data_IF_512046955925
#
_entry.id   IF_512046955925
#
_cell.length_a   1.000
_cell.length_b   1.000
_cell.length_c   1.000
_cell.angle_alpha   90.00
_cell.angle_beta   90.00
_cell.angle_gamma   90.00
#
_symmetry.space_group_name_H-M   'P 1'
#
loop_
_entity.id
_entity.type
_entity.pdbx_description
1 polymer ?
#
# COMPACT_ATOMS: atom_id res chain seq x y z
N UNK A 1 5.92 27.22 -15.12
CA UNK A 1 5.06 27.41 -13.45
C UNK A 1 4.06 26.65 -12.87
N UNK A 2 3.98 25.56 -12.57
CA UNK A 2 2.71 24.77 -12.22
C UNK A 2 2.02 25.99 -10.34
N UNK A 3 1.72 26.98 -10.73
CA UNK A 3 0.60 27.66 -9.70
C UNK A 3 0.23 27.25 -8.60
N UNK A 4 0.03 25.78 -8.15
CA UNK A 4 -0.76 24.88 -7.17
C UNK A 4 0.67 24.20 -6.42
N UNK A 5 1.84 24.23 -7.18
CA UNK A 5 3.36 23.30 -6.37
C UNK A 5 3.81 23.90 -5.56
N UNK A 6 4.08 23.39 -4.23
CA UNK A 6 5.21 23.90 -3.60
C UNK A 6 6.23 23.02 -3.11
N UNK A 7 7.55 23.31 -3.50
CA UNK A 7 8.94 22.59 -3.11
C UNK A 7 9.01 22.52 -1.33
N UNK A 8 8.82 21.72 -0.96
CA UNK A 8 9.30 21.53 0.07
C UNK A 8 11.15 20.96 0.54
N UNK A 9 12.10 21.71 1.28
CA UNK A 9 13.20 20.79 1.52
C UNK A 9 13.10 20.40 2.92
N UNK A 10 13.55 19.06 2.89
CA UNK A 10 13.35 18.53 4.12
C UNK A 10 14.98 18.13 4.61
N UNK A 11 15.37 18.45 5.80
CA UNK A 11 16.74 18.73 6.07
C UNK A 11 17.09 17.86 6.79
N UNK A 12 16.85 16.10 6.88
CA UNK A 12 17.16 15.04 7.56
C UNK A 12 17.48 13.86 6.72
N UNK A 13 18.00 12.81 7.09
CA UNK A 13 18.40 12.01 6.14
C UNK A 13 16.95 11.09 5.91
N UNK A 14 17.43 10.42 4.87
CA UNK A 14 15.82 9.54 4.22
C UNK A 14 15.04 9.08 5.21
N UNK A 15 13.49 9.55 5.32
CA UNK A 15 12.85 8.39 5.88
C UNK A 15 11.44 8.71 5.33
N UNK A 16 11.07 7.60 4.18
CA UNK A 16 9.86 7.91 3.57
C UNK A 16 8.16 8.37 4.83
N UNK A 17 8.23 7.87 5.90
CA UNK A 17 7.64 7.86 6.79
C UNK A 17 7.12 9.55 6.98
N UNK A 18 8.71 9.94 7.63
CA UNK A 18 8.77 11.14 8.08
C UNK A 18 8.92 12.55 6.94
N UNK A 19 9.13 11.90 5.62
CA UNK A 19 8.79 13.29 4.45
C UNK A 19 7.95 13.18 4.86
N UNK A 20 6.76 12.05 4.50
CA UNK A 20 5.57 12.11 4.33
C UNK A 20 4.44 13.18 5.19
N UNK A 21 5.22 12.36 6.54
CA UNK A 21 4.08 13.18 7.52
C UNK A 21 4.62 14.70 7.47
N UNK A 22 5.92 14.89 7.41
CA UNK A 22 6.14 16.71 7.07
C UNK A 22 5.22 17.21 5.91
N UNK A 23 5.20 16.47 4.88
CA UNK A 23 4.58 17.01 3.60
C UNK A 23 3.37 17.05 4.06
N UNK A 24 2.77 16.47 4.88
CA UNK A 24 0.71 16.60 4.90
C UNK A 24 1.12 17.69 5.89
N UNK A 25 1.49 18.26 7.06
CA UNK A 25 1.58 19.55 7.61
C UNK A 25 1.63 20.64 7.48
N UNK A 26 1.99 20.57 5.50
CA UNK A 26 1.56 21.82 4.80
C UNK A 26 1.22 21.72 3.47
N UNK A 27 0.29 20.33 3.33
CA UNK A 27 -0.96 20.41 2.39
C UNK A 27 -2.17 20.62 3.18
N UNK A 28 -3.15 21.09 2.22
CA UNK A 28 -4.34 21.80 2.74
C UNK A 28 -5.82 20.95 2.53
N UNK A 29 -5.29 19.97 2.02
CA UNK A 29 -6.97 19.55 0.97
C UNK A 29 -7.33 18.66 2.36
N UNK A 30 -8.51 18.45 2.33
CA UNK A 30 -9.60 17.35 3.12
C UNK A 30 -9.53 16.00 2.74
N UNK A 31 -8.75 15.98 1.75
CA UNK A 31 -7.94 14.46 1.16
C UNK A 31 -6.62 14.23 1.06
N UNK A 32 -5.92 13.53 2.06
CA UNK A 32 -4.38 13.43 1.37
C UNK A 32 -4.20 12.27 0.40
N UNK A 33 -2.89 12.63 -0.77
CA UNK A 33 -2.27 11.76 -1.48
C UNK A 33 -0.92 11.96 -1.20
N UNK A 34 -0.89 10.39 -0.71
CA UNK A 34 0.90 9.85 -1.19
C UNK A 34 1.16 9.21 -2.46
N UNK A 35 1.93 10.10 -3.11
CA UNK A 35 2.28 9.63 -4.67
C UNK A 35 3.54 9.85 -4.89
N UNK A 36 4.12 8.48 -5.08
CA UNK A 36 5.79 8.40 -5.77
C UNK A 36 5.91 8.98 -7.12
N UNK A 37 7.30 9.76 -6.91
CA UNK A 37 7.75 10.48 -8.06
C UNK A 37 7.88 9.78 -9.39
N UNK A 38 8.06 7.93 -9.17
CA UNK A 38 7.93 7.59 -10.79
C UNK A 38 6.81 6.89 -10.54
N UNK A 39 5.77 7.34 -10.24
CA UNK A 39 4.26 7.59 -11.04
C UNK A 39 4.12 7.62 -12.30
N UNK A 40 3.64 7.08 -13.36
CA UNK A 40 3.26 7.41 -14.78
C UNK A 40 1.38 7.05 -14.98
N UNK A 41 0.68 7.92 -15.41
CA UNK A 41 -0.69 7.55 -15.35
C UNK A 41 -1.20 7.36 -16.52
N UNK A 42 -2.14 5.71 -16.60
CA UNK A 42 -2.60 5.47 -17.80
C UNK A 42 -4.04 5.50 -17.88
N UNK A 43 -4.74 5.70 -16.81
CA UNK A 43 -6.08 5.94 -16.61
C UNK A 43 -6.24 7.40 -16.49
N UNK A 44 -6.78 8.57 -17.37
CA UNK A 44 -6.61 10.00 -17.40
C UNK A 44 -7.97 10.34 -15.69
N UNK A 45 -8.49 9.76 -15.69
CA UNK A 45 -9.70 9.77 -14.58
C UNK A 45 -9.37 9.02 -13.58
N UNK A 46 -8.33 8.52 -13.22
CA UNK A 46 -7.71 7.52 -11.61
C UNK A 46 -7.76 8.78 -11.04
N UNK A 47 -7.92 9.70 -10.81
CA UNK A 47 -7.68 10.37 -9.59
C UNK A 47 -9.44 10.96 -8.86
N UNK A 48 -10.17 10.98 -10.10
CA UNK A 48 -11.62 11.26 -10.16
C UNK A 48 -12.01 9.65 -9.23
N UNK A 49 -11.94 8.40 -10.07
CA UNK A 49 -12.20 7.61 -9.15
C UNK A 49 -11.73 6.89 -7.70
N UNK A 50 -10.47 7.33 -8.10
CA UNK A 50 -9.82 6.99 -5.94
C UNK A 50 -10.46 7.73 -5.38
N UNK A 51 -10.88 9.33 -5.18
CA UNK A 51 -11.46 10.44 -4.35
C UNK A 51 -12.96 10.35 -4.75
N UNK A 52 -13.64 9.68 -5.37
CA UNK A 52 -15.23 8.91 -5.16
C UNK A 52 -15.11 7.83 -4.42
N UNK A 53 -14.03 6.93 -4.01
CA UNK A 53 -14.15 5.66 -3.26
C UNK A 53 -14.05 6.89 -1.90
N UNK A 54 -12.42 7.69 -2.09
CA UNK A 54 -11.94 8.27 -0.38
C UNK A 54 -13.18 9.10 0.11
N UNK A 55 -13.76 9.97 -0.75
CA UNK A 55 -15.15 10.53 -0.17
C UNK A 55 -16.06 9.89 0.54
N UNK A 56 -16.44 8.33 0.56
CA UNK A 56 -17.23 7.40 1.16
C UNK A 56 -17.12 7.20 2.31
N UNK A 57 -18.09 7.73 3.89
CA UNK A 57 -17.79 7.57 5.38
C UNK A 57 -17.34 5.78 5.34
N UNK A 58 -17.61 4.90 5.08
CA UNK A 58 -17.19 3.74 5.02
C UNK A 58 -15.55 3.69 4.99
N UNK A 59 -14.99 4.27 3.98
CA UNK A 59 -13.63 3.99 3.42
C UNK A 59 -12.29 4.66 3.74
N UNK A 60 -11.59 3.49 4.65
CA UNK A 60 -10.03 4.44 4.98
C UNK A 60 -9.12 4.86 3.77
N UNK A 61 -8.07 3.90 3.49
CA UNK A 61 -7.14 4.07 2.58
C UNK A 61 -7.30 3.76 1.12
N UNK A 62 -7.09 4.10 -0.01
CA UNK A 62 -7.42 4.03 -1.18
C UNK A 62 -6.14 3.77 -2.47
N UNK A 63 -6.42 2.74 -2.71
CA UNK A 63 -4.89 2.41 -3.69
C UNK A 63 -5.12 1.97 -4.99
N UNK A 64 -4.29 2.55 -5.97
CA UNK A 64 -4.53 2.52 -7.23
C UNK A 64 -3.92 0.90 -7.26
N UNK A 65 -4.30 0.41 -8.81
CA UNK A 65 -3.73 -0.64 -9.54
C UNK A 65 -2.77 0.00 -9.83
N UNK A 66 -1.55 -0.61 -9.77
CA UNK A 66 0.15 -0.47 -10.38
C UNK A 66 0.44 -1.11 -11.19
N UNK A 67 1.15 -1.35 -12.31
CA UNK A 67 1.55 -1.73 -13.57
C UNK A 67 3.42 -1.80 -12.99
N UNK A 68 4.06 -2.73 -12.77
CA UNK A 68 5.55 -2.69 -13.75
C UNK A 68 5.49 -1.69 -14.98
N UNK A 69 7.05 -1.54 -15.70
CA UNK A 69 6.88 -0.90 -17.23
C UNK A 69 6.54 -2.08 -17.96
N UNK A 70 6.78 -3.45 -17.79
CA UNK A 70 6.38 -4.38 -18.46
C UNK A 70 5.08 -4.42 -18.51
N UNK A 71 4.04 -4.07 -18.15
CA UNK A 71 3.02 -3.81 -17.55
C UNK A 71 2.44 -5.26 -17.08
N UNK A 72 2.99 -5.97 -16.41
CA UNK A 72 2.54 -7.08 -15.10
C UNK A 72 2.38 -6.24 -13.94
N UNK A 73 1.08 -6.61 -13.23
CA UNK A 73 0.48 -6.36 -11.87
C UNK A 73 1.92 -6.37 -11.05
N UNK A 74 1.72 -5.27 -10.26
CA UNK A 74 2.68 -4.73 -8.90
C UNK A 74 2.25 -4.79 -8.06
N UNK A 75 0.74 -4.17 -8.00
CA UNK A 75 -0.14 -4.03 -6.83
C UNK A 75 -1.62 -3.86 -7.37
N UNK A 76 -2.17 -4.99 -6.55
CA UNK A 76 -3.75 -5.17 -6.57
C UNK A 76 -4.60 -5.35 -5.63
N UNK A 77 -3.76 -4.68 -4.34
CA UNK A 77 -4.02 -5.07 -2.75
C UNK A 77 -2.75 -5.33 -2.41
N UNK A 78 -2.95 -5.38 -0.81
CA UNK A 78 -1.59 -6.14 -0.23
C UNK A 78 -2.81 -7.45 0.68
N UNK A 79 -2.32 -8.05 0.91
CA UNK A 79 -2.63 -9.35 1.88
C UNK A 79 -1.56 -9.49 2.64
N UNK A 80 -1.70 -9.51 3.98
CA UNK A 80 -1.07 -9.64 5.50
C UNK A 80 -0.58 -11.46 5.28
N UNK A 81 0.90 -11.71 5.82
CA UNK A 81 1.04 -13.19 6.17
C UNK A 81 2.09 -13.31 5.03
N UNK A 82 1.61 -12.95 3.63
CA UNK A 82 2.87 -13.62 2.46
C UNK A 82 4.44 -13.03 2.96
N UNK A 83 5.25 -13.27 2.64
CA UNK A 83 6.54 -13.79 3.42
C UNK A 83 6.64 -13.14 4.91
N UNK A 84 5.41 -13.91 5.24
CA UNK A 84 5.40 -13.84 7.22
C UNK A 84 5.41 -12.03 7.84
N UNK A 85 5.46 -11.24 6.49
CA UNK A 85 5.08 -9.77 6.90
C UNK A 85 3.82 -9.41 6.30
N UNK A 86 3.89 -8.64 5.29
CA UNK A 86 2.64 -8.60 4.20
C UNK A 86 3.18 -8.43 2.58
N UNK A 87 2.08 -8.90 1.42
CA UNK A 87 2.77 -8.71 0.19
C UNK A 87 1.77 -8.13 -0.48
N UNK A 88 1.69 -7.94 -1.81
CA UNK A 88 1.48 -7.10 -3.07
C UNK A 88 0.92 -8.77 -3.50
N UNK A 89 -0.99 -8.78 -3.45
CA UNK A 89 -1.94 -9.68 -4.44
C UNK A 89 -1.33 -9.52 -5.71
N UNK A 90 -1.29 -11.15 -6.59
CA UNK A 90 -1.28 -10.80 -7.70
C UNK A 90 0.19 -10.41 -8.55
N UNK A 91 1.10 -10.48 -7.62
CA UNK A 91 1.93 -10.08 -8.26
C UNK A 91 2.28 -10.66 -9.40
N UNK A 92 2.89 -9.77 -10.27
CA UNK A 92 3.17 -10.20 -11.51
C UNK A 92 2.70 -10.95 -12.59
N UNK A 93 1.15 -11.15 -12.12
CA UNK A 93 0.39 -11.41 -13.63
C UNK A 93 0.23 -10.72 -14.33
N UNK A 94 -0.50 -11.00 -15.30
CA UNK A 94 -1.05 -10.05 -16.60
C UNK A 94 -1.78 -9.07 -16.11
N UNK A 95 -1.68 -8.16 -16.61
CA UNK A 95 -2.41 -6.69 -16.61
C UNK A 95 -3.75 -7.15 -16.71
N UNK A 96 -4.26 -7.96 -17.76
CA UNK A 96 -5.64 -8.30 -18.18
C UNK A 96 -6.16 -9.56 -17.60
N UNK A 97 -5.66 -10.32 -16.89
CA UNK A 97 -5.51 -10.98 -16.02
C UNK A 97 -6.59 -11.11 -15.10
N UNK A 98 -7.90 -11.67 -15.08
CA UNK A 98 -9.28 -11.42 -13.63
C UNK A 98 -8.73 -11.52 -12.53
N UNK A 99 -7.34 -12.64 -11.83
CA UNK A 99 -7.17 -12.90 -10.48
C UNK A 99 -8.17 -13.72 -10.06
N UNK A 100 -7.95 -14.50 -8.63
CA UNK A 100 -9.29 -14.88 -7.97
C UNK A 100 -10.61 -14.08 -7.79
N UNK A 101 -11.27 -15.21 -8.74
CA UNK A 101 -13.23 -13.99 -8.66
C UNK A 101 -12.64 -12.27 -8.81
N UNK A 102 -11.79 -12.18 -9.91
CA UNK A 102 -12.42 -10.90 -10.77
C UNK A 102 -11.30 -9.93 -9.66
N UNK A 103 -10.44 -10.40 -8.61
CA UNK A 103 -9.99 -9.40 -7.65
C UNK A 103 -9.02 -8.19 -8.06
N UNK A 104 -8.51 -8.78 -9.61
CA UNK A 104 -7.56 -7.98 -10.23
C UNK A 104 -8.44 -6.53 -11.17
N UNK A 105 -9.80 -6.97 -11.59
CA UNK A 105 -10.55 -6.30 -12.45
C UNK A 105 -11.88 -5.42 -11.77
N UNK A 106 -12.11 -5.84 -10.46
CA UNK A 106 -12.93 -5.36 -9.83
C UNK A 106 -12.49 -4.76 -8.65
N UNK A 107 -12.94 -3.31 -8.34
CA UNK A 107 -12.54 -2.66 -6.76
C UNK A 107 -13.00 -3.70 -5.48
N UNK A 108 -12.22 -3.60 -4.68
CA UNK A 108 -12.65 -4.61 -3.08
C UNK A 108 -11.81 -4.02 -2.40
N UNK A 109 -12.46 -4.88 -0.82
CA UNK A 109 -11.42 -4.45 -0.37
C UNK A 109 -10.33 -5.43 0.27
N UNK A 110 -9.18 -4.74 0.57
CA UNK A 110 -7.95 -5.30 1.33
C UNK A 110 -7.24 -4.66 2.67
N UNK A 111 -6.98 -5.82 3.12
CA UNK A 111 -6.90 -5.06 4.28
C UNK A 111 -5.19 -4.10 4.79
N UNK A 112 -4.49 -3.76 3.96
CA UNK A 112 -3.70 -2.57 3.13
C UNK A 112 -3.71 -2.19 1.70
N UNK A 113 -3.05 -1.32 1.34
CA UNK A 113 -2.73 -0.81 0.17
C UNK A 113 -1.60 0.08 -0.23
N UNK A 114 -0.86 -0.25 -1.06
CA UNK A 114 0.58 0.66 -1.12
C UNK A 114 0.31 1.96 -1.02
N UNK A 115 1.42 2.82 -0.29
CA UNK A 115 1.08 4.35 -0.41
C UNK A 115 2.45 4.85 -1.58
N UNK A 116 2.79 4.06 -2.49
CA UNK A 116 3.04 4.36 -4.10
C UNK A 116 2.22 5.05 -4.48
N UNK A 117 0.67 4.77 -4.27
CA UNK A 117 -0.43 5.83 -4.92
C UNK A 117 -1.38 5.62 -4.09
N UNK A 118 -1.86 6.07 -2.95
CA UNK A 118 -2.68 6.43 -1.93
C UNK A 118 -3.36 7.69 -1.40
N UNK A 119 -4.76 7.45 -1.89
CA UNK A 119 -5.65 8.57 -0.70
C UNK A 119 -6.35 8.39 0.55
N UNK A 120 -6.75 8.93 1.46
CA UNK A 120 -6.69 9.20 2.92
C UNK A 120 -7.25 10.53 2.93
N UNK A 121 -8.55 10.17 3.84
CA UNK A 121 -9.20 11.48 4.52
C UNK A 121 -8.52 11.79 5.51
N UNK A 122 -8.14 13.51 5.68
CA UNK A 122 -6.92 13.91 6.78
C UNK A 122 -7.75 13.88 7.98
N UNK A 123 -8.99 13.90 8.04
CA UNK A 123 -9.36 12.89 9.43
C UNK A 123 -9.01 11.83 9.98
N UNK A 124 -9.01 11.12 9.14
CA UNK A 124 -8.76 9.64 9.54
C UNK A 124 -6.98 9.67 9.16
N UNK A 125 -6.13 10.58 8.87
CA UNK A 125 -4.59 10.72 8.91
C UNK A 125 -4.37 11.19 10.28
N UNK A 126 -4.77 12.25 10.47
CA UNK A 126 -4.78 12.89 12.11
C UNK A 126 -5.20 11.56 13.05
N UNK A 127 -6.22 10.68 12.95
CA UNK A 127 -6.49 9.83 14.24
C UNK A 127 -5.72 9.26 14.54
N UNK A 128 -5.01 8.46 13.22
CA UNK A 128 -3.97 7.76 13.60
C UNK A 128 -2.50 8.35 13.83
N UNK A 129 -2.58 9.38 13.96
CA UNK A 129 -1.19 10.56 13.56
C UNK A 129 -0.07 9.92 12.67
N UNK A 130 -1.19 9.93 11.70
CA UNK A 130 0.00 9.41 10.35
C UNK A 130 0.90 8.22 10.31
N UNK A 131 1.83 8.56 9.70
CA UNK A 131 2.81 7.34 9.47
C UNK A 131 3.65 7.08 10.53
N UNK A 132 3.97 5.62 10.83
CA UNK A 132 5.34 5.58 12.11
C UNK A 132 6.44 6.14 11.28
N UNK A 133 7.00 6.98 11.61
CA UNK A 133 8.50 7.47 10.95
C UNK A 133 9.30 6.99 11.96
N UNK A 134 9.32 6.58 13.61
CA UNK A 134 10.28 5.87 14.27
C UNK A 134 10.70 4.39 14.12
N UNK A 135 9.65 3.56 13.74
CA UNK A 135 9.47 1.90 13.67
C UNK A 135 9.92 1.84 12.27
N UNK A 136 9.01 2.37 11.56
CA UNK A 136 8.47 2.18 9.88
C UNK A 136 9.20 3.27 8.93
N UNK A 137 10.69 2.98 9.22
CA UNK A 137 10.91 4.19 8.40
C UNK A 137 10.75 4.41 6.46
N UNK A 138 11.05 2.76 5.93
CA UNK A 138 10.84 2.56 4.58
C UNK A 138 10.04 1.13 4.07
N UNK A 139 10.13 0.25 4.53
CA UNK A 139 9.31 -0.77 4.58
C UNK A 139 8.03 -0.79 5.58
N UNK A 140 6.93 -1.73 5.17
CA UNK A 140 5.49 -1.76 5.41
C UNK A 140 4.91 -0.29 6.23
N UNK A 141 5.54 0.45 6.13
CA UNK A 141 4.90 1.96 6.46
C UNK A 141 3.36 2.20 6.19
N UNK A 142 3.22 1.96 4.99
CA UNK A 142 1.67 1.56 3.96
C UNK A 142 0.91 0.39 5.21
N UNK A 143 1.40 -0.75 5.45
CA UNK A 143 0.71 -1.85 6.17
C UNK A 143 0.07 -1.16 7.22
N UNK A 144 1.35 -1.01 8.22
CA UNK A 144 0.63 -0.15 9.51
C UNK A 144 0.15 0.93 9.44
N UNK A 145 -0.20 1.88 8.71
CA UNK A 145 -1.13 3.01 8.46
C UNK A 145 -2.49 2.59 8.00
N UNK A 146 -2.68 1.55 6.79
CA UNK A 146 -3.56 0.87 6.70
C UNK A 146 -4.14 0.33 7.36
N UNK A 147 -3.35 -0.69 8.69
CA UNK A 147 -4.24 -1.18 9.54
C UNK A 147 -4.88 -0.69 10.72
N UNK A 148 -3.95 1.05 11.19
CA UNK A 148 -4.34 1.38 11.78
C UNK A 148 -5.61 2.26 11.46
N UNK A 149 -5.99 3.26 10.19
CA UNK A 149 -7.22 3.31 9.47
C UNK A 149 -8.15 2.37 9.62
N UNK A 150 -8.02 1.25 9.63
CA UNK A 150 -8.84 0.05 9.74
C UNK A 150 -9.50 -0.14 11.09
N UNK A 151 -8.53 0.21 11.76
CA UNK A 151 -8.93 0.48 13.31
C UNK A 151 -9.94 1.38 13.92
N UNK A 152 -10.10 2.53 12.96
CA UNK A 152 -11.30 3.24 13.18
C UNK A 152 -12.71 2.88 11.97
N UNK A 153 -12.73 1.48 12.36
CA UNK A 153 -13.69 0.78 11.81
C UNK A 153 -14.02 1.13 10.51
N UNK A 154 -13.53 1.67 9.32
CA UNK A 154 -13.74 1.79 8.02
C UNK A 154 -12.65 0.83 7.09
N UNK A 155 -13.07 0.56 6.08
CA UNK A 155 -12.45 -0.42 5.07
C UNK A 155 -11.25 0.06 4.36
N UNK A 156 -10.27 -0.72 3.93
CA UNK A 156 -9.48 0.11 2.60
C UNK A 156 -9.52 -0.45 1.90
N UNK A 157 -9.65 0.36 0.66
CA UNK A 157 -9.86 -0.14 -0.94
C UNK A 157 -8.86 0.17 -1.91
N UNK A 158 -8.92 -0.99 -2.68
CA UNK A 158 -8.51 -0.91 -4.04
C UNK A 158 -9.32 -1.39 -5.37
N UNK A 159 -8.57 0.36 -6.03
CA UNK A 159 -9.58 0.89 -6.87
C UNK A 159 -8.73 0.31 -8.17
N UNK A 160 -9.69 -0.61 -8.72
CA UNK A 160 -9.28 -1.38 -10.22
C UNK A 160 -8.99 -0.47 -11.16
N UNK A 161 -10.06 0.26 -11.55
CA UNK A 161 -9.77 1.38 -12.25
C UNK A 161 -9.11 2.39 -12.75
N UNK A 162 -8.30 2.78 -11.36
CA UNK A 162 -7.12 3.61 -11.15
C UNK A 162 -5.93 2.95 -11.80
N UNK A 163 -5.79 2.62 -12.79
CA UNK A 163 -4.28 2.10 -13.41
C UNK A 163 -3.34 2.92 -13.88
N UNK A 164 -1.91 3.06 -13.11
CA UNK A 164 -0.76 3.72 -13.49
C UNK A 164 0.44 2.82 -13.38
N UNK A 165 1.34 3.31 -14.02
CA UNK A 165 2.59 2.79 -13.93
C UNK A 165 3.40 3.09 -12.73
N UNK A 166 4.24 2.18 -12.21
CA UNK A 166 5.02 2.48 -10.91
C UNK A 166 6.50 2.03 -11.20
N UNK A 167 7.22 3.06 -11.75
CA UNK A 167 8.55 2.46 -12.06
C UNK A 167 9.32 2.16 -11.19
N UNK A 168 9.27 1.08 -10.23
CA UNK A 168 10.07 1.32 -9.23
C UNK A 168 11.66 1.01 -9.03
N UNK A 169 12.47 1.12 -8.48
CA UNK A 169 13.70 0.56 -8.21
C UNK A 169 14.76 1.42 -9.68
N UNK A 170 14.07 2.38 -9.88
CA UNK A 170 14.68 3.29 -10.75
C UNK A 170 15.92 4.44 -9.70
N UNK A 171 14.91 4.46 -9.14
CA UNK A 171 16.12 6.38 -8.21
C UNK A 171 16.72 5.37 -7.39
N UNK A 172 16.32 4.28 -7.10
CA UNK A 172 16.98 3.33 -5.47
C UNK A 172 17.76 2.36 -5.19
N UNK A 173 17.84 1.62 -6.73
CA UNK A 173 18.55 0.01 -6.75
C UNK A 173 18.00 -0.76 -6.02
N UNK A 174 18.23 -2.17 -6.08
CA UNK A 174 17.96 -3.20 -5.22
C UNK A 174 18.53 -2.93 -4.01
N UNK A 175 17.46 -3.01 -2.77
CA UNK A 175 18.16 -3.31 -1.20
C UNK A 175 19.50 -4.17 -0.88
N UNK A 176 20.25 -4.27 -1.65
CA UNK A 176 21.26 -5.51 -1.48
C UNK A 176 22.30 -4.93 -0.72
N UNK A 177 22.62 -3.30 0.06
CA UNK A 177 23.38 -3.46 1.49
C UNK A 177 22.64 -3.88 2.48
N UNK A 178 23.89 -4.69 3.08
CA UNK A 178 23.93 -5.05 4.55
C UNK A 178 23.14 -3.80 5.75
N UNK A 179 23.05 -3.01 5.59
CA UNK A 179 22.57 -1.87 6.40
C UNK A 179 20.90 -1.93 5.85
N UNK A 180 20.83 -1.85 4.57
CA UNK A 180 19.18 -2.03 3.95
C UNK A 180 18.72 -3.12 4.66
N UNK A 181 19.12 -4.15 4.41
CA UNK A 181 18.81 -5.87 4.94
C UNK A 181 18.42 -5.57 6.33
N UNK A 182 20.00 -5.23 7.25
CA UNK A 182 18.79 -5.02 8.49
C UNK A 182 18.11 -4.24 9.29
N UNK A 183 17.94 -3.04 8.60
CA UNK A 183 16.94 -2.09 8.42
C UNK A 183 15.36 -2.78 8.15
N UNK A 184 15.46 -3.39 7.14
CA UNK A 184 13.89 -4.11 6.43
C UNK A 184 13.61 -5.21 7.26
N UNK A 185 15.12 -6.13 8.30
CA UNK A 185 14.66 -7.08 9.01
C UNK A 185 13.88 -6.41 10.40
N UNK A 186 14.37 -5.53 11.01
CA UNK A 186 14.34 -4.72 12.14
C UNK A 186 12.51 -3.65 11.63
N UNK A 187 12.22 -3.94 10.91
CA UNK A 187 10.90 -3.17 10.54
C UNK A 187 9.79 -4.27 10.20
N UNK A 188 10.58 -5.06 9.81
CA UNK A 188 9.29 -6.41 9.69
C UNK A 188 9.46 -6.89 10.55
N UNK A 189 10.54 -7.10 11.88
CA UNK A 189 9.98 -7.67 12.81
C UNK A 189 9.10 -6.86 13.94
N UNK A 190 9.09 -5.70 13.57
CA UNK A 190 8.08 -4.81 14.39
C UNK A 190 7.15 -5.19 13.78
N UNK A 191 6.65 -5.19 12.54
CA UNK A 191 5.23 -5.58 12.26
C UNK A 191 4.64 -6.66 12.96
N UNK A 192 5.34 -7.49 12.48
CA UNK A 192 5.18 -9.08 13.07
C UNK A 192 4.38 -8.79 14.39
N UNK A 193 5.32 -8.32 15.30
CA UNK A 193 5.26 -7.85 16.83
C UNK A 193 3.82 -7.20 16.99
N UNK A 194 3.68 -6.06 16.29
CA UNK A 194 2.57 -4.87 16.34
C UNK A 194 1.32 -5.48 15.77
N UNK A 195 1.28 -6.08 14.59
CA UNK A 195 0.05 -6.76 14.30
C UNK A 195 0.21 -8.20 14.06
N UNK A 196 0.62 -8.81 14.78
CA UNK A 196 0.76 -10.39 15.19
C UNK A 196 -0.83 -11.07 14.77
N UNK A 197 -1.66 -10.54 15.18
CA UNK A 197 -3.30 -11.22 15.03
C UNK A 197 -3.76 -10.87 13.93
N UNK A 198 -3.47 -10.15 13.10
CA UNK A 198 -3.76 -9.88 11.79
C UNK A 198 -3.19 -10.53 10.75
N UNK A 199 -1.46 -10.58 11.09
CA UNK A 199 -0.61 -11.14 10.06
C UNK A 199 -0.94 -12.89 9.89
N UNK A 200 -1.37 -13.08 10.81
CA UNK A 200 -2.17 -14.85 11.57
C UNK A 200 -3.35 -14.94 10.67
N UNK A 201 -3.75 -14.41 10.82
CA UNK A 201 -5.35 -14.17 10.10
C UNK A 201 -6.44 -12.84 9.79
N UNK A 202 -5.81 -12.69 8.21
CA UNK A 202 -6.05 -11.61 7.27
C UNK A 202 -7.57 -11.43 7.33
N UNK A 203 -8.53 -10.16 7.53
CA UNK A 203 -9.75 -10.21 7.81
C UNK A 203 -10.38 -10.81 6.21
N UNK A 204 -9.27 -9.83 5.45
CA UNK A 204 -10.17 -9.89 3.90
C UNK A 204 -8.77 -10.81 3.22
N UNK A 205 -8.74 -12.47 3.53
CA UNK A 205 -7.86 -13.32 2.97
C UNK A 205 -8.89 -14.34 3.49
N UNK A 206 -9.30 -15.45 2.73
CA UNK A 206 -9.42 -16.78 3.01
C UNK A 206 -8.60 -17.36 3.46
N UNK A 207 -8.87 -18.15 5.08
CA UNK A 207 -7.77 -18.81 5.67
C UNK A 207 -7.46 -20.49 4.69
N UNK A 208 -8.33 -20.47 3.80
CA UNK A 208 -8.15 -21.98 3.29
C UNK A 208 -7.33 -21.84 2.05
N UNK A 209 -6.92 -20.13 1.83
CA UNK A 209 -5.73 -20.21 0.44
C UNK A 209 -4.45 -19.99 1.04
N UNK A 210 -3.45 -20.41 0.53
CA UNK A 210 -1.99 -20.18 0.78
C UNK A 210 -1.45 -19.16 0.67
N UNK A 211 -0.67 -18.75 1.74
CA UNK A 211 0.30 -17.57 2.47
C UNK A 211 1.96 -17.97 1.76
N UNK A 212 1.78 -18.96 1.08
CA UNK A 212 3.66 -19.42 0.09
C UNK A 212 3.20 -19.10 -0.91
N UNK A 213 1.99 -18.35 -1.77
CA UNK A 213 2.42 -17.61 -3.41
C UNK A 213 1.37 -16.70 -3.34
N UNK A 214 1.45 -15.80 -3.87
CA UNK A 214 0.76 -14.10 -4.36
C UNK A 214 -0.18 -14.37 -5.11
N UNK A 215 -0.91 -15.84 -5.21
CA UNK A 215 -1.70 -16.28 -6.13
C UNK A 215 -3.29 -16.71 -6.06
N UNK A 216 -3.49 -16.81 -4.22
CA UNK A 216 -4.58 -17.07 -3.92
C UNK A 216 -5.08 -18.47 -3.89
N UNK A 217 -3.89 -19.42 -4.64
CA UNK A 217 -4.37 -20.91 -4.44
C UNK A 217 -4.94 -21.78 -3.44
N UNK A 218 -5.53 -22.30 -3.70
CA UNK A 218 -5.73 -23.18 -2.56
C UNK A 218 -4.35 -23.88 -1.95
N UNK A 219 -4.93 -23.96 -0.34
CA UNK A 219 -3.32 -24.32 0.84
C UNK A 219 -3.47 -26.40 0.35
N UNK A 220 -2.51 -26.27 0.14
CA UNK A 220 -1.93 -28.16 0.09
C UNK A 220 -2.27 -28.62 1.44
N UNK A 221 -3.06 -29.90 1.63
CA UNK A 221 -3.15 -30.73 3.23
C UNK A 221 -1.83 -30.42 4.28
N UNK A 222 -0.85 -30.64 3.59
CA UNK A 222 0.21 -30.05 4.64
C UNK A 222 0.47 -28.84 5.39
N UNK A 223 -0.22 -27.74 4.70
CA UNK A 223 -0.13 -26.16 5.15
C UNK A 223 -1.52 -25.90 5.98
N UNK A 224 -2.55 -27.24 6.26
CA UNK A 224 -3.48 -27.09 7.23
C UNK A 224 -3.40 -27.73 8.28
N UNK A 225 -2.38 -28.12 8.50
CA UNK A 225 -1.80 -28.40 10.24
C UNK A 225 -1.12 -27.68 10.95
#
# INVERSE_FOLDING_TARGET
TLERVTVLEYPAPFNYSAINNFGVKHARGSIIGFINNDIEVITPQWLTYMVGHAQRESVGCVGAKLLYSDTRIQHAGVVLGYGGGAGHAHKNFPRSHAGYLDRITATNNFSAVTAACLLVKRSHFDAVNGLNEKKLAVAFNDVDFCLKVNGLGVSNVYCAEAELFHHESVSRGLDVSPEKAARFNRELTYLQTAWKAQIKNDPAYSPNLTLKRENFSIKNPTELE
#
